data_IF_791123475523
#
_entry.id   IF_791123475523
#
_cell.length_a   1.000
_cell.length_b   1.000
_cell.length_c   1.000
_cell.angle_alpha   90.00
_cell.angle_beta   90.00
_cell.angle_gamma   90.00
#
_symmetry.space_group_name_H-M   'P 1'
#
loop_
_entity.id
_entity.type
_entity.pdbx_description
1 polymer ?
#
# COMPACT_ATOMS: atom_id res chain seq x y z
N UNK A 1 24.38 -2.02 -10.10
CA UNK A 1 23.96 -3.41 -9.63
C UNK A 1 22.84 -2.72 -8.77
N UNK A 2 21.89 -2.16 -8.59
CA UNK A 2 20.50 -2.14 -7.17
C UNK A 2 20.75 -3.53 -6.69
N UNK A 3 20.92 -3.47 -5.30
CA UNK A 3 20.32 -4.31 -4.52
C UNK A 3 19.24 -4.21 -4.30
N UNK A 4 18.45 -5.15 -5.04
CA UNK A 4 16.80 -5.07 -4.84
C UNK A 4 16.95 -5.53 -3.06
N UNK A 5 17.10 -4.47 -2.64
CA UNK A 5 16.36 -4.85 -0.70
C UNK A 5 14.75 -5.22 -1.12
N UNK A 6 15.05 -6.77 -0.74
CA UNK A 6 14.02 -7.44 -1.07
C UNK A 6 13.02 -7.16 0.06
N UNK A 7 12.31 -6.33 -0.19
CA UNK A 7 11.87 -5.99 1.24
C UNK A 7 10.57 -7.03 1.69
N UNK A 8 10.68 -7.32 2.92
CA UNK A 8 9.23 -7.97 3.76
C UNK A 8 8.10 -7.73 3.25
N UNK A 9 7.35 -8.34 3.10
CA UNK A 9 5.54 -7.97 2.18
C UNK A 9 4.88 -7.74 3.49
N UNK A 10 5.16 -8.44 4.36
CA UNK A 10 4.65 -7.43 5.57
C UNK A 10 5.09 -6.04 6.32
N UNK A 11 6.50 -5.96 6.33
CA UNK A 11 6.97 -4.77 6.50
C UNK A 11 6.49 -3.95 5.37
N UNK A 12 6.61 -3.87 4.53
CA UNK A 12 5.52 -3.38 3.00
C UNK A 12 4.04 -2.72 3.72
N UNK A 13 3.33 -3.79 3.78
CA UNK A 13 1.61 -3.75 4.21
C UNK A 13 1.73 -2.49 5.80
N UNK A 14 2.56 -2.91 6.48
CA UNK A 14 2.54 -1.88 7.96
C UNK A 14 2.52 -0.82 7.76
N UNK A 15 4.22 -0.50 7.04
CA UNK A 15 4.48 1.28 6.24
C UNK A 15 3.06 1.78 5.46
N UNK A 16 2.46 0.84 4.67
CA UNK A 16 1.37 1.50 3.59
C UNK A 16 0.12 1.82 4.51
N UNK A 17 0.02 0.91 5.15
CA UNK A 17 -0.72 1.13 6.46
C UNK A 17 -1.20 2.70 7.33
N UNK A 18 0.28 2.69 7.68
CA UNK A 18 0.72 3.66 8.46
C UNK A 18 0.56 4.82 7.59
N UNK A 19 1.35 4.65 6.59
CA UNK A 19 1.24 6.14 5.51
C UNK A 19 -0.72 6.88 5.37
N UNK A 20 -1.26 5.09 4.75
CA UNK A 20 -2.72 5.69 4.75
C UNK A 20 -3.40 5.84 5.47
N UNK A 21 -3.07 5.72 6.93
CA UNK A 21 -3.64 6.16 7.99
C UNK A 21 -3.41 7.84 8.28
N UNK A 22 -2.02 8.12 7.99
CA UNK A 22 -1.84 9.75 8.10
C UNK A 22 -2.55 10.59 6.84
N UNK A 23 -2.68 10.07 6.14
CA UNK A 23 -3.91 10.66 5.25
C UNK A 23 -5.57 10.70 5.22
N UNK A 24 -5.25 9.91 6.73
CA UNK A 24 -6.74 9.44 6.78
C UNK A 24 -7.90 8.48 6.53
N UNK A 25 -7.22 7.83 5.39
CA UNK A 25 -7.46 6.49 4.96
C UNK A 25 -7.23 5.15 5.37
N UNK A 26 -8.74 4.28 5.46
CA UNK A 26 -8.64 3.22 6.08
C UNK A 26 -8.43 2.18 4.70
N UNK A 27 -7.82 0.79 4.91
CA UNK A 27 -7.80 0.06 3.87
C UNK A 27 -8.08 -1.44 4.76
N UNK A 28 -9.33 -1.82 5.32
CA UNK A 28 -9.15 -3.11 5.90
C UNK A 28 -8.78 -4.59 4.83
N UNK A 29 -8.86 -4.38 4.09
CA UNK A 29 -8.59 -5.34 3.24
C UNK A 29 -7.36 -5.37 2.53
N UNK A 30 -6.24 -4.07 2.98
CA UNK A 30 -4.64 -4.08 3.08
C UNK A 30 -4.05 -5.50 3.51
N UNK A 31 -3.67 -6.31 2.74
CA UNK A 31 -2.49 -7.67 3.29
C UNK A 31 -1.81 -8.22 2.29
N UNK A 32 -0.76 -8.94 2.37
CA UNK A 32 0.05 -10.27 2.00
C UNK A 32 -0.06 -10.53 0.57
N UNK A 33 -0.17 -10.82 0.16
CA UNK A 33 -0.49 -12.22 -1.36
C UNK A 33 0.03 -13.13 -0.69
N UNK A 34 -1.18 -13.75 -0.29
CA UNK A 34 -0.86 -15.13 0.12
C UNK A 34 -0.78 -16.74 -1.09
N UNK A 35 -1.31 -16.22 -2.21
CA UNK A 35 -1.43 -16.82 -3.02
C UNK A 35 -0.03 -17.00 -3.98
N UNK A 36 0.70 -15.97 -4.40
CA UNK A 36 2.14 -15.92 -4.89
C UNK A 36 3.21 -15.61 -4.09
N UNK A 37 3.30 -16.07 -2.93
CA UNK A 37 4.51 -15.67 -1.89
C UNK A 37 5.86 -15.64 -2.55
N UNK A 38 6.12 -16.32 -3.75
CA UNK A 38 7.20 -16.41 -4.35
C UNK A 38 7.49 -14.71 -4.85
N UNK A 39 6.46 -14.00 -5.41
CA UNK A 39 6.70 -12.51 -5.80
C UNK A 39 6.16 -11.77 -4.64
N UNK A 40 6.39 -11.68 -3.59
CA UNK A 40 6.53 -10.51 -2.19
C UNK A 40 5.19 -9.47 -2.33
N UNK A 41 3.76 -10.33 -3.24
CA UNK A 41 3.11 -9.07 -3.76
C UNK A 41 2.38 -8.38 -2.39
N UNK A 42 1.61 -7.53 -2.33
CA UNK A 42 0.70 -7.09 -1.48
C UNK A 42 -0.53 -6.68 -2.20
N UNK A 43 -1.95 -7.55 -1.60
CA UNK A 43 -3.27 -6.92 -1.97
C UNK A 43 -3.69 -6.27 -1.84
N UNK A 44 -4.33 -5.21 -2.02
CA UNK A 44 -4.87 -4.26 -1.61
C UNK A 44 -6.16 -4.20 -1.54
N UNK A 45 -6.76 -5.33 -2.12
CA UNK A 45 -8.19 -5.60 -2.05
C UNK A 45 -9.08 -4.75 -2.69
N UNK A 46 -10.82 -4.85 -2.44
CA UNK A 46 -11.44 -3.86 -2.92
C UNK A 46 -11.96 -2.63 -1.97
N UNK A 47 -11.79 -1.62 -2.51
CA UNK A 47 -11.66 -0.49 -1.59
C UNK A 47 -13.11 0.75 -2.31
N UNK A 48 -13.37 1.37 -1.51
CA UNK A 48 -15.18 2.40 -1.55
C UNK A 48 -14.53 3.20 -2.97
N UNK A 49 -15.29 3.85 -3.76
CA UNK A 49 -15.00 4.37 -4.43
C UNK A 49 -14.47 6.20 -4.28
N UNK A 50 -15.19 6.19 -2.99
CA UNK A 50 -15.09 7.45 -1.99
C UNK A 50 -12.94 7.69 -1.63
N UNK A 51 -12.99 6.19 -1.18
CA UNK A 51 -11.71 6.14 -0.69
C UNK A 51 -10.60 6.05 -1.57
N UNK A 52 -11.06 5.49 -2.72
CA UNK A 52 -10.19 5.63 -3.94
C UNK A 52 -9.98 7.16 -4.69
N UNK A 53 -10.83 7.59 -4.93
CA UNK A 53 -10.64 8.99 -4.80
C UNK A 53 -9.93 10.21 -4.07
N UNK A 54 -9.88 9.75 -2.81
CA UNK A 54 -9.04 9.98 -1.49
C UNK A 54 -7.56 9.64 -1.65
N UNK A 55 -6.94 8.12 -2.19
CA UNK A 55 -6.62 7.86 -2.25
C UNK A 55 -4.97 8.83 -3.40
N UNK A 56 -6.38 8.89 -4.78
CA UNK A 56 -5.33 9.29 -5.92
C UNK A 56 -5.02 10.59 -5.50
N UNK A 57 -5.89 11.43 -4.34
CA UNK A 57 -5.07 12.66 -3.84
C UNK A 57 -3.95 12.70 -3.08
N UNK A 58 -3.88 12.24 -2.29
CA UNK A 58 -2.65 11.76 -1.21
C UNK A 58 -1.72 11.45 -2.15
N UNK A 59 -1.86 10.52 -3.38
CA UNK A 59 -0.42 10.17 -3.33
C UNK A 59 -0.21 11.64 -4.53
N UNK A 60 -1.09 12.09 -5.38
CA UNK A 60 -0.90 13.25 -6.22
C UNK A 60 -0.06 14.33 -5.19
N UNK A 61 -0.05 15.07 -3.62
CA UNK A 61 0.46 16.00 -3.39
C UNK A 61 1.68 15.11 -3.07
N UNK A 62 1.88 13.69 -2.62
CA UNK A 62 3.28 13.37 -2.30
C UNK A 62 4.12 13.81 -3.39
N UNK A 63 3.73 12.92 -4.60
CA UNK A 63 4.40 13.49 -6.15
C UNK A 63 4.92 14.87 -6.55
N UNK A 64 4.29 15.53 -5.02
CA UNK A 64 5.01 17.58 -5.56
C UNK A 64 5.46 17.52 -4.24
N UNK A 65 5.78 16.98 -3.71
CA UNK A 65 6.93 17.38 -2.26
C UNK A 65 8.09 16.74 -2.60
#
# INVERSE_FOLDING_TARGET
MATEEQQDPFTAVENLKTALAGAGIVLPSLAVDIASPALKLVELGRVRADVAARLADALRQEGQA
#
